data_IF_614703142947
#
_entry.id   IF_614703142947
#
_cell.length_a   1.000
_cell.length_b   1.000
_cell.length_c   1.000
_cell.angle_alpha   90.00
_cell.angle_beta   90.00
_cell.angle_gamma   90.00
#
_symmetry.space_group_name_H-M   'P 1'
#
loop_
_entity.id
_entity.type
_entity.pdbx_description
1 polymer ?
#
# COMPACT_ATOMS: atom_id res chain seq x y z
N UNK A 1 28.59 27.14 13.40
CA UNK A 1 27.06 27.00 12.99
C UNK A 1 26.65 25.74 12.29
N UNK A 2 27.32 24.44 12.24
CA UNK A 2 26.96 23.32 11.79
C UNK A 2 26.17 22.39 12.78
N UNK A 3 26.19 21.99 13.82
CA UNK A 3 25.54 21.41 14.46
C UNK A 3 23.69 21.43 14.58
N UNK A 4 23.16 22.63 14.30
CA UNK A 4 21.94 22.56 14.62
C UNK A 4 20.95 21.78 13.38
N UNK A 5 21.66 22.37 11.82
CA UNK A 5 20.47 21.76 11.00
C UNK A 5 20.83 19.71 11.11
N UNK A 6 22.63 19.76 11.45
CA UNK A 6 22.26 18.55 11.49
C UNK A 6 21.40 17.60 12.71
N UNK A 7 21.10 18.36 13.52
CA UNK A 7 20.40 17.82 14.90
C UNK A 7 19.44 17.52 14.35
N UNK A 8 18.60 18.37 13.66
CA UNK A 8 17.15 18.69 12.90
C UNK A 8 17.06 17.64 12.08
N UNK A 9 18.22 17.46 11.09
CA UNK A 9 18.04 16.36 9.65
C UNK A 9 17.88 14.94 10.93
N UNK A 10 18.84 14.47 11.77
CA UNK A 10 18.90 13.46 12.65
C UNK A 10 17.47 12.82 13.41
N UNK A 11 16.67 14.53 13.55
CA UNK A 11 15.49 14.08 14.13
C UNK A 11 14.31 13.59 13.18
N UNK A 12 14.50 14.21 12.16
CA UNK A 12 13.50 14.66 11.10
C UNK A 12 14.00 12.83 10.76
N UNK A 13 15.19 12.13 10.56
CA UNK A 13 15.36 10.96 10.53
C UNK A 13 14.45 10.30 10.74
N UNK A 14 15.08 10.03 12.35
CA UNK A 14 14.27 9.30 13.25
C UNK A 14 12.98 9.28 13.39
N UNK A 15 12.33 10.62 12.98
CA UNK A 15 10.49 10.70 12.99
C UNK A 15 9.93 9.56 11.83
N UNK A 16 11.27 9.51 10.49
CA UNK A 16 10.83 8.75 9.37
C UNK A 16 10.66 7.52 9.92
N UNK A 17 11.36 6.64 10.64
CA UNK A 17 11.91 5.70 11.50
C UNK A 17 10.45 5.16 12.01
N UNK A 18 10.35 6.33 12.74
CA UNK A 18 8.61 6.05 13.54
C UNK A 18 7.24 5.82 12.77
N UNK A 19 7.57 6.55 11.56
CA UNK A 19 6.16 6.32 10.85
C UNK A 19 6.30 5.14 10.22
N UNK A 20 7.56 4.58 9.27
CA UNK A 20 7.99 3.29 9.04
C UNK A 20 7.18 2.19 10.20
N UNK A 21 7.87 2.34 11.27
CA UNK A 21 7.12 1.15 11.76
C UNK A 21 5.63 1.29 12.67
N UNK A 22 4.80 2.29 12.31
CA UNK A 22 3.63 2.61 12.61
C UNK A 22 3.16 2.42 11.54
N UNK A 23 3.39 2.34 9.62
CA UNK A 23 2.85 1.75 8.88
C UNK A 23 2.91 0.24 8.91
N UNK A 24 4.00 -0.19 9.71
CA UNK A 24 4.19 -1.30 9.38
C UNK A 24 3.26 -2.11 10.59
N UNK A 25 2.86 -1.28 11.50
CA UNK A 25 1.45 -1.95 12.67
C UNK A 25 0.21 -1.45 11.94
N UNK A 26 -0.41 -0.40 11.13
CA UNK A 26 -1.01 -0.43 10.16
C UNK A 26 -1.64 -1.31 9.78
N UNK A 27 -0.55 -2.10 8.73
CA UNK A 27 -0.70 -3.24 7.95
C UNK A 27 -0.87 -4.60 8.67
N UNK A 28 0.27 -4.76 9.70
CA UNK A 28 0.01 -5.94 10.32
C UNK A 28 -1.56 -5.67 11.22
N UNK A 29 -2.15 -4.64 11.55
CA UNK A 29 -3.70 -4.51 11.95
C UNK A 29 -4.65 -4.70 10.56
N UNK A 30 -4.77 -4.41 9.64
CA UNK A 30 -5.37 -4.65 8.42
C UNK A 30 -5.43 -6.10 8.37
N UNK A 31 -4.04 -6.33 8.12
CA UNK A 31 -3.66 -8.42 8.06
C UNK A 31 -4.65 -9.11 8.83
N UNK A 32 -4.49 -8.71 10.04
CA UNK A 32 -4.98 -9.40 11.08
C UNK A 32 -6.35 -9.21 10.83
N UNK A 33 -7.14 -8.00 10.89
CA UNK A 33 -8.59 -8.29 10.08
C UNK A 33 -8.91 -8.84 8.92
N UNK A 34 -8.08 -8.46 8.03
CA UNK A 34 -8.11 -9.75 6.49
C UNK A 34 -8.49 -10.97 6.87
N UNK A 35 -7.24 -11.99 8.26
CA UNK A 35 -7.24 -13.26 8.27
C UNK A 35 -7.96 -13.69 9.06
N UNK A 36 -8.52 -13.08 9.68
CA UNK A 36 -9.66 -13.39 11.08
C UNK A 36 -10.68 -13.64 10.83
N UNK A 37 -11.35 -13.19 9.75
CA UNK A 37 -12.55 -13.44 9.06
C UNK A 37 -13.46 -12.95 9.98
N UNK A 38 -13.25 -12.15 11.10
CA UNK A 38 -13.78 -11.17 12.03
C UNK A 38 -13.67 -9.66 11.38
N UNK A 39 -15.76 -9.45 11.42
CA UNK A 39 -16.10 -7.80 10.47
C UNK A 39 -16.73 -7.57 11.77
N UNK A 40 -16.47 -6.29 11.26
CA UNK A 40 -16.56 -4.96 12.16
C UNK A 40 -16.20 -4.84 13.09
N UNK A 41 -15.09 -5.43 13.09
CA UNK A 41 -14.53 -4.87 14.40
C UNK A 41 -13.21 -3.61 14.44
N UNK A 42 -13.20 -2.32 14.89
CA UNK A 42 -12.63 -1.18 14.60
C UNK A 42 -11.05 -1.63 15.32
N UNK A 43 -10.04 -1.23 14.47
CA UNK A 43 -8.43 -1.36 15.62
C UNK A 43 -8.19 0.23 14.99
N UNK A 44 -7.50 0.87 15.78
CA UNK A 44 -6.84 2.27 15.80
C UNK A 44 -5.48 2.05 15.67
N UNK A 45 -4.81 2.59 14.89
CA UNK A 45 -3.56 2.58 14.38
C UNK A 45 -3.33 4.39 14.73
N UNK A 46 -1.97 4.96 15.66
CA UNK A 46 -1.37 5.88 15.67
C UNK A 46 -0.61 6.36 15.14
N UNK A 47 -0.66 7.12 14.17
CA UNK A 47 0.45 7.90 12.54
C UNK A 47 0.97 8.92 13.31
N UNK A 48 2.11 9.51 13.49
CA UNK A 48 2.95 10.51 13.95
C UNK A 48 3.14 11.41 12.60
N UNK A 49 2.21 12.88 12.57
CA UNK A 49 2.64 13.57 11.61
C UNK A 49 3.84 14.40 11.56
N UNK A 50 4.34 15.04 12.54
CA UNK A 50 5.49 15.75 12.62
C UNK A 50 6.99 15.58 13.21
N UNK A 51 7.89 16.32 13.58
CA UNK A 51 8.96 15.47 13.95
C UNK A 51 8.97 16.13 15.74
N UNK A 52 9.49 15.57 16.41
CA UNK A 52 9.69 16.80 17.39
C UNK A 52 10.22 17.82 17.43
N UNK A 53 9.52 19.48 18.47
CA UNK A 53 10.15 20.29 18.53
C UNK A 53 11.58 20.21 19.30
N UNK A 54 12.66 20.99 18.81
CA UNK A 54 13.73 21.35 19.80
C UNK A 54 13.81 21.75 20.40
N UNK A 55 13.91 22.55 22.23
CA UNK A 55 13.45 23.12 23.44
C UNK A 55 14.37 24.73 22.85
N UNK A 56 13.65 25.77 23.70
CA UNK A 56 14.82 26.81 23.23
C UNK A 56 15.23 27.31 21.26
N UNK A 57 14.90 26.52 20.71
CA UNK A 57 15.16 27.04 19.18
C UNK A 57 13.90 26.55 18.45
N UNK A 58 13.70 28.42 18.00
CA UNK A 58 12.55 28.56 16.79
C UNK A 58 13.36 27.33 15.51
N UNK A 59 12.52 26.25 15.27
CA UNK A 59 13.20 25.67 14.00
C UNK A 59 11.90 24.83 13.79
N UNK A 60 12.29 25.09 12.29
CA UNK A 60 11.89 24.16 11.04
C UNK A 60 11.69 22.83 11.73
N UNK A 61 10.79 22.52 11.47
CA UNK A 61 9.86 20.61 11.89
C UNK A 61 9.07 20.00 10.62
N UNK A 62 9.45 18.56 10.51
CA UNK A 62 8.57 17.87 9.95
C UNK A 62 7.37 18.15 9.77
N UNK A 63 6.64 18.48 8.63
CA UNK A 63 5.42 18.99 8.64
C UNK A 63 4.69 17.51 8.23
N UNK A 64 3.57 16.33 8.27
CA UNK A 64 2.88 15.25 7.76
C UNK A 64 2.01 15.39 7.31
N UNK A 65 1.37 15.06 6.54
CA UNK A 65 -0.23 14.65 5.64
C UNK A 65 -0.76 13.22 5.95
N UNK A 66 -1.61 12.42 6.10
CA UNK A 66 -1.52 11.39 5.90
C UNK A 66 -3.34 11.77 5.45
N UNK A 67 -3.56 10.91 4.53
CA UNK A 67 -4.44 10.20 3.60
C UNK A 67 -5.42 9.24 3.26
N UNK A 68 -6.12 9.25 2.61
CA UNK A 68 -7.00 7.77 2.30
C UNK A 68 -7.29 8.19 0.75
N UNK A 69 -6.87 7.79 0.17
CA UNK A 69 -6.83 8.00 -1.64
C UNK A 69 -8.10 7.29 -1.72
N UNK A 70 -9.22 7.23 -2.68
CA UNK A 70 -10.08 6.59 -3.50
C UNK A 70 -9.59 6.07 -4.95
N UNK A 71 -9.51 5.22 -5.51
CA UNK A 71 -9.50 4.50 -6.85
C UNK A 71 -8.21 5.12 -7.78
N UNK A 72 -6.70 4.79 -6.07
CA UNK A 72 -5.25 4.98 -6.60
C UNK A 72 -4.72 4.13 -7.57
N UNK A 73 -5.22 2.74 -6.95
CA UNK A 73 -4.54 1.90 -7.70
C UNK A 73 -6.05 0.94 -8.77
N UNK A 74 -5.59 0.50 -9.62
CA UNK A 74 -6.29 -0.11 -10.31
C UNK A 74 -5.91 -1.79 -11.45
N UNK A 75 -6.31 -2.75 -10.57
CA UNK A 75 -6.20 -4.00 -11.21
C UNK A 75 -7.42 -4.14 -12.15
N UNK A 76 -6.26 -4.88 -13.43
CA UNK A 76 -7.21 -5.26 -14.63
C UNK A 76 -7.21 -6.34 -15.10
N UNK A 77 -8.04 -7.54 -14.90
CA UNK A 77 -7.76 -8.98 -14.75
C UNK A 77 -9.01 -9.27 -16.22
N UNK A 78 -7.59 -10.30 -17.49
CA UNK A 78 -8.48 -10.48 -18.66
C UNK A 78 -8.12 -12.12 -19.20
N UNK A 79 -9.10 -12.64 -19.13
CA UNK A 79 -9.30 -13.91 -19.60
C UNK A 79 -9.65 -14.18 -21.10
N UNK A 80 -9.81 -14.72 -21.74
CA UNK A 80 -10.64 -15.62 -22.96
C UNK A 80 -11.90 -14.78 -23.31
N UNK A 81 -12.48 -14.87 -22.19
CA UNK A 81 -13.91 -14.21 -22.24
C UNK A 81 -13.95 -13.00 -21.56
N UNK A 82 -14.09 -12.74 -20.48
CA UNK A 82 -14.24 -11.40 -19.71
C UNK A 82 -12.75 -10.55 -19.54
N UNK A 83 -13.52 -9.49 -19.18
CA UNK A 83 -12.65 -8.22 -18.56
C UNK A 83 -12.82 -7.94 -17.23
N UNK A 84 -12.30 -7.92 -16.04
CA UNK A 84 -12.40 -7.72 -14.50
C UNK A 84 -11.13 -6.48 -14.23
N UNK A 85 -12.39 -5.85 -13.57
CA UNK A 85 -11.80 -4.19 -13.13
C UNK A 85 -12.16 -3.88 -11.54
N UNK A 86 -11.33 -3.65 -11.25
CA UNK A 86 -10.65 -3.53 -9.87
C UNK A 86 -10.50 -2.16 -9.22
N UNK A 87 -11.18 -0.75 -8.69
CA UNK A 87 -10.41 -0.07 -8.26
C UNK A 87 -10.11 -0.21 -6.43
N UNK A 88 -9.51 -0.05 -6.46
CA UNK A 88 -8.59 -0.17 -5.10
C UNK A 88 -8.12 1.25 -4.38
N UNK A 89 -8.69 1.56 -3.04
CA UNK A 89 -7.83 2.78 -2.16
C UNK A 89 -6.91 2.20 -1.27
N UNK A 90 -5.76 3.33 -0.99
CA UNK A 90 -4.68 3.46 -0.57
C UNK A 90 -4.95 4.14 0.83
N UNK A 91 -3.81 3.58 1.68
CA UNK A 91 -3.21 5.05 2.93
C UNK A 91 -2.20 5.44 2.23
N UNK A 92 -1.76 7.19 2.61
CA UNK A 92 -0.78 7.37 2.51
C UNK A 92 -0.21 8.48 3.00
N UNK A 93 0.79 8.35 3.46
CA UNK A 93 1.64 9.38 4.64
C UNK A 93 2.57 9.86 3.59
N UNK A 94 2.34 11.36 3.81
CA UNK A 94 3.89 12.26 3.05
C UNK A 94 4.13 13.13 4.18
N UNK A 95 5.84 13.53 4.43
CA UNK A 95 6.46 13.84 4.77
C UNK A 95 6.75 15.18 3.91
N UNK A 96 6.74 16.81 4.68
CA UNK A 96 7.95 17.68 4.31
C UNK A 96 8.39 17.95 5.16
N UNK A 97 10.02 17.76 4.85
CA UNK A 97 11.30 17.81 6.28
C UNK A 97 11.59 19.43 5.60
N UNK A 98 12.73 20.08 6.54
CA UNK A 98 13.33 21.38 5.93
C UNK A 98 14.39 20.82 6.14
N UNK A 99 14.89 19.76 6.48
CA UNK A 99 16.99 19.39 6.74
C UNK A 99 17.23 17.94 6.51
N UNK A 100 15.89 16.97 6.08
CA UNK A 100 16.25 15.75 5.89
C UNK A 100 15.25 15.29 4.12
N UNK A 101 15.52 14.31 3.85
CA UNK A 101 14.63 13.92 2.48
C UNK A 101 13.30 14.14 2.99
N UNK A 102 12.50 14.30 1.78
CA UNK A 102 11.00 14.13 2.14
C UNK A 102 10.91 12.73 1.65
N UNK A 103 10.21 12.41 2.76
CA UNK A 103 9.69 10.85 2.12
C UNK A 103 8.18 10.12 2.48
N UNK A 104 7.42 9.30 1.77
CA UNK A 104 6.07 8.95 1.88
C UNK A 104 5.80 7.68 1.88
N UNK A 105 4.89 7.18 3.09
CA UNK A 105 4.69 5.46 2.59
C UNK A 105 3.05 5.45 2.53
N UNK A 106 3.42 4.49 1.72
CA UNK A 106 2.27 3.91 1.07
C UNK A 106 1.83 2.87 1.25
N UNK A 107 0.39 2.55 2.16
CA UNK A 107 -0.20 1.04 1.55
C UNK A 107 -1.21 1.11 0.72
N UNK A 108 -1.00 0.36 -0.28
CA UNK A 108 -1.31 -0.07 -1.58
C UNK A 108 -1.40 -1.77 -1.39
N UNK A 109 -3.14 -1.69 -1.59
CA UNK A 109 -3.21 -3.62 -2.41
C UNK A 109 -2.81 -4.11 -1.46
N UNK A 110 -2.60 -4.28 0.03
CA UNK A 110 -1.85 -4.95 0.91
C UNK A 110 -0.58 -5.05 0.72
N UNK A 111 0.47 -4.05 0.01
CA UNK A 111 2.03 -3.68 0.31
C UNK A 111 2.22 -2.10 1.02
N UNK A 112 3.20 -2.16 1.77
CA UNK A 112 3.96 -0.63 2.35
C UNK A 112 4.82 -0.40 0.86
N UNK A 113 4.99 0.68 0.34
CA UNK A 113 5.55 1.14 -0.44
C UNK A 113 6.15 2.29 0.58
N UNK A 114 7.65 2.56 0.07
CA UNK A 114 8.59 3.79 0.49
C UNK A 114 9.15 4.27 -1.15
N UNK A 115 8.34 5.52 -0.66
CA UNK A 115 8.69 6.50 -1.84
C UNK A 115 9.73 7.60 -1.14
N UNK A 116 10.56 8.53 -2.40
CA UNK A 116 11.56 9.39 -1.84
C UNK A 116 11.75 9.95 -3.24
N UNK A 117 12.20 11.13 -3.19
CA UNK A 117 12.55 11.95 -4.81
C UNK A 117 13.08 11.21 -5.59
N UNK A 118 14.38 10.24 -5.22
CA UNK A 118 15.01 9.46 -6.27
C UNK A 118 14.22 8.16 -6.82
N UNK A 119 13.30 7.53 -6.46
CA UNK A 119 12.72 6.69 -6.68
C UNK A 119 11.58 5.67 -5.20
N UNK A 120 10.87 4.78 -5.46
CA UNK A 120 10.08 4.09 -4.73
C UNK A 120 10.66 2.63 -4.51
N UNK A 121 10.22 1.61 -3.87
CA UNK A 121 10.15 0.25 -3.44
C UNK A 121 8.87 -0.48 -2.49
N UNK A 122 8.64 -1.37 -3.15
CA UNK A 122 8.11 -2.15 -1.81
C UNK A 122 8.85 -2.38 -0.48
N UNK A 123 8.60 -1.77 0.26
CA UNK A 123 8.99 -2.45 1.52
C UNK A 123 8.73 -3.43 2.67
N UNK A 124 7.36 -3.72 2.72
CA UNK A 124 6.92 -5.34 2.56
C UNK A 124 5.71 -5.25 1.65
N UNK A 125 6.15 -6.32 1.85
CA UNK A 125 5.24 -7.26 0.57
C UNK A 125 3.78 -7.73 0.75
N UNK A 126 3.19 -7.51 -0.54
CA UNK A 126 1.54 -8.09 -0.46
C UNK A 126 1.42 -9.58 -0.28
N UNK A 127 0.17 -9.81 -0.20
CA UNK A 127 0.30 -11.25 0.15
C UNK A 127 -0.30 -12.01 -1.75
N UNK A 128 0.86 -12.36 -2.24
CA UNK A 128 0.87 -12.87 -4.21
C UNK A 128 1.70 -14.06 -3.81
N UNK A 129 1.07 -15.31 -4.25
CA UNK A 129 1.73 -16.39 -4.37
C UNK A 129 1.70 -17.04 -5.50
N UNK A 130 2.93 -17.62 -6.06
CA UNK A 130 2.64 -18.28 -7.46
C UNK A 130 3.00 -19.48 -7.41
N UNK A 131 2.75 -20.52 -8.01
CA UNK A 131 3.37 -21.86 -8.21
C UNK A 131 2.82 -22.24 -9.63
N UNK A 132 4.05 -22.88 -9.86
CA UNK A 132 4.00 -23.74 -10.74
C UNK A 132 4.34 -25.53 -10.97
N UNK A 133 3.35 -26.20 -11.29
CA UNK A 133 3.47 -27.91 -11.35
C UNK A 133 3.53 -28.59 -12.67
N UNK A 134 4.51 -28.89 -13.21
CA UNK A 134 4.68 -28.85 -14.55
C UNK A 134 4.57 -27.97 -15.52
N UNK A 135 3.46 -28.18 -16.65
CA UNK A 135 2.41 -26.89 -17.61
C UNK A 135 1.53 -25.97 -16.54
N UNK A 136 1.21 -26.40 -15.42
CA UNK A 136 0.44 -25.66 -14.73
C UNK A 136 0.50 -24.88 -13.36
N UNK A 137 -0.16 -23.35 -14.00
CA UNK A 137 0.27 -22.17 -13.20
C UNK A 137 -0.68 -22.03 -12.63
N UNK A 138 -0.86 -21.53 -10.82
CA UNK A 138 -1.71 -20.84 -10.19
C UNK A 138 -0.85 -19.97 -9.72
N UNK A 139 -2.10 -18.97 -9.26
CA UNK A 139 -1.79 -17.63 -8.81
C UNK A 139 -2.66 -17.12 -7.58
N UNK A 140 -2.32 -17.12 -6.38
CA UNK A 140 -3.37 -16.51 -5.40
C UNK A 140 -2.99 -14.76 -5.15
N UNK A 141 -3.95 -14.50 -5.06
CA UNK A 141 -3.68 -12.80 -5.25
C UNK A 141 -5.00 -12.25 -3.86
N UNK A 142 -4.22 -11.94 -2.32
CA UNK A 142 -4.96 -11.05 -1.48
C UNK A 142 -4.81 -9.68 -2.31
N UNK A 143 -5.38 -8.97 -1.92
CA UNK A 143 -6.02 -7.48 -1.96
C UNK A 143 -6.91 -6.61 -1.09
N UNK A 144 -5.87 -5.68 -0.48
CA UNK A 144 -6.96 -5.20 0.17
C UNK A 144 -7.18 -3.76 -0.29
N UNK A 145 -8.85 -3.83 -0.21
CA UNK A 145 -9.29 -2.57 -0.95
C UNK A 145 -10.07 -1.61 0.42
N UNK A 146 -8.78 -0.19 0.03
CA UNK A 146 -9.09 0.63 1.84
C UNK A 146 -10.07 1.52 1.31
N UNK A 147 -11.45 1.75 1.85
CA UNK A 147 -12.76 2.57 1.64
C UNK A 147 -12.71 3.43 2.69
N UNK A 148 -12.87 4.79 2.33
CA UNK A 148 -13.23 5.72 3.26
C UNK A 148 -13.95 6.20 3.80
N UNK A 149 -14.46 6.33 5.05
CA UNK A 149 -16.07 6.15 5.76
C UNK A 149 -16.11 7.80 6.73
N UNK A 150 -16.76 8.19 6.54
CA UNK A 150 -17.39 10.08 7.15
C UNK A 150 -16.77 10.64 6.97
N UNK A 151 -16.30 10.72 5.40
CA UNK A 151 -15.85 12.03 5.00
C UNK A 151 -14.34 12.37 6.06
N UNK A 152 -13.95 11.56 6.95
CA UNK A 152 -12.72 12.02 7.46
C UNK A 152 -11.31 11.00 6.92
N UNK A 153 -10.88 11.84 5.65
CA UNK A 153 -9.91 11.05 4.63
C UNK A 153 -8.69 11.68 4.96
N UNK A 154 -8.43 13.30 5.61
CA UNK A 154 -7.36 13.70 5.80
C UNK A 154 -6.76 13.89 7.13
N UNK A 155 -5.39 14.13 7.50
CA UNK A 155 -5.41 14.20 8.44
C UNK A 155 -3.78 15.36 8.61
N UNK A 156 -3.42 16.55 8.67
CA UNK A 156 -2.19 17.18 8.74
C UNK A 156 -1.44 17.84 10.02
N UNK A 157 -0.54 18.01 10.04
CA UNK A 157 0.06 18.70 11.46
C UNK A 157 1.47 18.36 11.94
N UNK A 158 1.75 18.11 12.61
CA UNK A 158 2.87 18.43 13.54
C UNK A 158 2.55 17.16 15.11
N UNK A 159 1.20 16.84 14.83
CA UNK A 159 1.21 16.11 16.16
C UNK A 159 1.17 14.68 15.70
N UNK A 160 0.36 13.81 16.54
CA UNK A 160 0.03 12.21 16.25
C UNK A 160 -1.66 12.20 15.98
N UNK A 161 -1.99 11.52 14.34
CA UNK A 161 -3.67 11.22 14.51
C UNK A 161 -3.74 9.66 14.77
N UNK A 162 -5.18 9.24 14.57
CA UNK A 162 -4.89 8.05 14.68
C UNK A 162 -6.02 7.16 13.46
N UNK A 163 -5.29 6.42 12.70
CA UNK A 163 -5.85 5.58 11.39
C UNK A 163 -6.99 5.07 12.05
N UNK A 164 -8.31 4.69 12.12
CA UNK A 164 -9.18 3.54 12.48
C UNK A 164 -9.20 2.88 11.37
N UNK A 165 -9.38 1.31 11.24
CA UNK A 165 -9.74 0.78 10.02
C UNK A 165 -10.47 -0.47 11.02
N UNK A 166 -11.58 -0.82 9.49
CA UNK A 166 -11.94 -2.18 9.91
C UNK A 166 -12.73 -3.04 8.70
N UNK A 167 -12.74 -4.70 9.02
CA UNK A 167 -13.19 -5.42 7.93
C UNK A 167 -14.47 -5.25 7.88
N UNK A 168 -14.90 -5.06 6.18
CA UNK A 168 -16.71 -4.87 6.36
C UNK A 168 -17.06 -6.41 5.36
N UNK A 169 -15.92 -7.37 4.58
CA UNK A 169 -16.69 -7.66 3.86
C UNK A 169 -15.03 -8.50 3.15
N UNK A 170 -15.66 -9.81 2.59
CA UNK A 170 -14.48 -10.06 1.11
C UNK A 170 -15.12 -10.19 -0.11
N UNK A 171 -14.42 -10.27 -0.96
CA UNK A 171 -15.09 -10.68 -2.59
C UNK A 171 -14.05 -11.69 -2.84
N UNK A 172 -14.39 -12.81 -3.10
CA UNK A 172 -13.36 -13.93 -3.31
C UNK A 172 -14.10 -14.44 -5.07
N UNK A 173 -12.87 -14.84 -6.09
CA UNK A 173 -13.24 -15.09 -7.49
C UNK A 173 -12.45 -15.94 -7.92
N UNK A 174 -12.72 -16.93 -8.21
CA UNK A 174 -11.55 -17.84 -8.90
C UNK A 174 -11.78 -17.25 -10.27
N UNK A 175 -10.88 -17.12 -11.14
CA UNK A 175 -10.46 -17.00 -12.85
C UNK A 175 -9.77 -17.84 -13.51
N UNK A 176 -10.43 -18.44 -14.48
CA UNK A 176 -9.44 -19.30 -15.13
C UNK A 176 -9.14 -19.12 -16.39
N UNK A 177 -8.11 -19.71 -17.05
CA UNK A 177 -7.41 -19.28 -18.36
C UNK A 177 -7.13 -17.53 -18.34
N UNK A 178 -6.25 -17.37 -16.99
CA UNK A 178 -6.23 -15.82 -17.43
C UNK A 178 -4.74 -15.68 -18.65
N UNK A 179 -5.23 -14.23 -19.23
CA UNK A 179 -4.31 -14.31 -20.26
C UNK A 179 -3.86 -12.98 -20.38
N UNK A 180 -3.95 -12.02 -19.09
CA UNK A 180 -3.05 -11.14 -18.88
C UNK A 180 -3.68 -10.56 -17.29
N UNK A 181 -2.80 -9.80 -16.47
CA UNK A 181 -3.22 -9.16 -15.47
C UNK A 181 -2.17 -7.61 -15.64
N UNK A 182 -3.19 -6.59 -15.36
CA UNK A 182 -2.34 -5.69 -14.91
C UNK A 182 -2.71 -4.90 -14.18
N UNK A 183 -2.04 -4.01 -13.52
CA UNK A 183 -1.82 -2.96 -12.55
C UNK A 183 -1.52 -1.48 -13.18
N UNK A 184 -2.59 -0.56 -12.55
CA UNK A 184 -2.16 0.84 -12.77
C UNK A 184 -1.79 1.88 -11.21
N UNK A 185 -0.86 2.02 -11.27
CA UNK A 185 -0.53 3.07 -10.22
C UNK A 185 0.70 4.22 -10.36
N UNK A 186 0.35 4.63 -9.28
CA UNK A 186 1.73 5.65 -9.61
C UNK A 186 3.05 5.14 -8.97
N UNK A 187 2.85 3.96 -8.22
CA UNK A 187 4.31 3.72 -7.57
C UNK A 187 4.64 2.19 -8.61
N UNK A 188 4.86 2.57 -9.51
CA UNK A 188 5.28 1.28 -10.97
C UNK A 188 6.58 0.79 -10.77
N UNK A 189 7.61 1.53 -10.31
CA UNK A 189 8.56 1.79 -10.52
C UNK A 189 9.02 0.20 -9.30
N UNK A 190 8.15 0.51 -8.13
CA UNK A 190 8.12 -0.25 -6.63
C UNK A 190 7.59 -2.01 -7.51
N UNK A 191 6.19 -1.65 -7.54
CA UNK A 191 5.35 -2.96 -8.57
C UNK A 191 6.31 -3.41 -9.44
N UNK A 192 6.91 -3.09 -10.31
CA UNK A 192 7.88 -3.75 -11.52
C UNK A 192 8.93 -4.01 -10.92
N UNK A 193 9.72 -4.20 -9.88
CA UNK A 193 10.55 -4.38 -8.94
C UNK A 193 10.45 -5.77 -8.73
N UNK A 194 9.34 -5.61 -7.89
CA UNK A 194 8.52 -7.20 -6.69
C UNK A 194 8.00 -8.09 -7.99
N UNK A 195 7.49 -7.55 -9.00
CA UNK A 195 6.74 -8.45 -10.29
C UNK A 195 7.85 -9.04 -10.82
N UNK A 196 8.90 -8.33 -11.24
CA UNK A 196 9.99 -9.00 -11.72
C UNK A 196 10.74 -10.15 -10.29
N UNK A 197 10.63 -9.49 -9.35
CA UNK A 197 11.09 -10.40 -8.40
C UNK A 197 10.78 -11.40 -7.99
N UNK A 198 9.57 -11.04 -8.01
CA UNK A 198 8.59 -12.97 -7.87
C UNK A 198 8.31 -13.79 -8.86
N UNK A 199 7.70 -12.72 -10.04
CA UNK A 199 7.32 -13.89 -11.64
C UNK A 199 9.23 -14.81 -12.07
N UNK A 200 10.09 -14.18 -11.99
CA UNK A 200 11.21 -14.91 -12.18
C UNK A 200 11.94 -15.91 -10.55
N UNK A 201 10.98 -16.08 -10.12
CA UNK A 201 11.21 -16.88 -8.87
C UNK A 201 11.14 -18.21 -9.14
N UNK A 202 9.80 -17.87 -9.79
CA UNK A 202 8.69 -19.44 -10.07
C UNK A 202 8.22 -19.58 -11.95
N UNK A 203 8.61 -18.52 -12.69
CA UNK A 203 8.30 -18.97 -13.86
C UNK A 203 9.42 -18.93 -14.92
N UNK A 204 9.66 -19.50 -16.38
CA UNK A 204 10.60 -19.40 -16.82
C UNK A 204 10.26 -18.23 -17.79
N UNK A 205 11.02 -17.68 -18.58
CA UNK A 205 10.85 -16.24 -20.01
C UNK A 205 10.07 -16.97 -20.66
N UNK A 206 9.60 -17.91 -21.23
CA UNK A 206 8.58 -18.40 -22.17
C UNK A 206 7.62 -18.49 -21.42
N UNK A 207 7.09 -18.33 -20.05
CA UNK A 207 5.79 -18.10 -19.50
C UNK A 207 5.10 -16.69 -19.60
N UNK A 208 5.74 -15.99 -19.56
CA UNK A 208 4.89 -14.68 -19.51
C UNK A 208 5.38 -13.70 -20.19
N UNK A 209 5.21 -12.41 -20.30
CA UNK A 209 6.07 -10.98 -20.95
C UNK A 209 5.23 -9.87 -20.28
N UNK A 210 6.33 -9.83 -19.51
CA UNK A 210 5.80 -7.73 -18.75
C UNK A 210 6.49 -6.92 -19.47
N UNK A 211 5.15 -5.84 -19.70
CA UNK A 211 5.42 -4.76 -20.18
C UNK A 211 5.29 -3.48 -19.51
N UNK A 212 5.41 -1.95 -19.70
CA UNK A 212 5.27 -0.76 -19.05
C UNK A 212 5.07 -0.15 -20.02
N UNK A 213 3.70 0.66 -19.57
CA UNK A 213 2.93 1.85 -20.45
C UNK A 213 2.69 2.79 -19.77
N UNK A 214 3.25 3.77 -19.34
CA UNK A 214 3.13 5.06 -18.73
C UNK A 214 3.11 4.54 -16.74
N UNK A 215 1.89 4.79 -16.16
CA UNK A 215 2.16 3.93 -14.93
C UNK A 215 1.27 2.67 -15.10
N UNK A 216 1.05 1.62 -15.72
CA UNK A 216 0.32 0.89 -16.05
C UNK A 216 1.21 -0.52 -16.48
N UNK A 217 1.55 -1.55 -15.59
CA UNK A 217 2.38 -2.62 -15.76
C UNK A 217 1.28 -3.53 -16.33
N UNK A 218 2.04 -4.16 -17.25
CA UNK A 218 0.97 -5.38 -17.84
C UNK A 218 1.73 -6.49 -17.85
N UNK A 219 1.55 -7.98 -17.70
CA UNK A 219 1.81 -9.02 -17.74
C UNK A 219 1.22 -10.33 -17.95
N UNK A 220 1.59 -10.28 -19.15
CA UNK A 220 0.98 -11.48 -20.28
C UNK A 220 1.50 -12.77 -20.20
N UNK A 221 0.32 -13.94 -20.02
CA UNK A 221 0.44 -15.41 -19.78
C UNK A 221 0.35 -15.65 -21.07
N UNK A 222 1.47 -17.01 -20.84
CA UNK A 222 1.18 -17.76 -22.16
C UNK A 222 0.66 -19.06 -22.10
N UNK A 223 0.81 -19.61 -20.74
CA UNK A 223 0.72 -20.72 -19.77
C UNK A 223 -1.08 -20.17 -19.41
N UNK A 224 -1.89 -19.89 -19.99
CA UNK A 224 -3.42 -19.21 -19.29
C UNK A 224 -3.34 -19.45 -17.74
N UNK A 225 -2.81 -19.23 -16.74
CA UNK A 225 -2.63 -19.82 -15.21
C UNK A 225 -4.31 -19.43 -15.16
N UNK A 226 -4.73 -20.07 -13.81
CA UNK A 226 -5.81 -20.03 -13.15
C UNK A 226 -5.52 -19.07 -12.03
N UNK A 227 -6.07 -17.65 -11.97
CA UNK A 227 -6.04 -17.52 -10.55
C UNK A 227 -7.17 -17.21 -9.35
N UNK A 228 -6.59 -17.36 -8.42
CA UNK A 228 -7.78 -17.12 -6.79
C UNK A 228 -7.50 -15.82 -6.51
N UNK A 229 -8.59 -15.15 -5.98
CA UNK A 229 -8.18 -13.25 -6.16
C UNK A 229 -9.03 -13.60 -5.23
N UNK A 230 -8.73 -13.08 -4.00
CA UNK A 230 -9.37 -12.71 -2.85
C UNK A 230 -9.23 -11.29 -2.38
N UNK A 231 -10.43 -10.10 -2.48
CA UNK A 231 -10.28 -8.86 -1.77
C UNK A 231 -10.82 -8.46 -0.60
N UNK A 232 -10.04 -8.53 0.56
CA UNK A 232 -10.35 -7.94 1.55
C UNK A 232 -11.28 -6.15 1.86
N UNK A 233 -12.38 -6.09 2.03
CA UNK A 233 -12.73 -4.47 2.10
C UNK A 233 -12.37 -4.17 3.43
N UNK A 234 -11.63 -2.67 3.52
CA UNK A 234 -11.66 -2.17 4.91
C UNK A 234 -11.96 -0.67 4.68
N UNK A 235 -12.62 -1.01 5.77
CA UNK A 235 -13.42 0.57 6.07
C UNK A 235 -12.27 1.48 6.82
N UNK A 236 -12.39 3.02 6.39
CA UNK A 236 -10.76 3.54 6.91
C UNK A 236 -11.20 5.32 7.59
N UNK A 237 -10.77 5.44 8.88
CA UNK A 237 -11.19 7.26 8.75
C UNK A 237 -9.85 7.29 9.47
N UNK A 238 -9.87 8.97 9.30
CA UNK A 238 -8.57 9.16 10.11
C UNK A 238 -9.21 10.25 11.04
N UNK A 239 -8.31 10.24 12.41
CA UNK A 239 -8.98 11.31 13.31
C UNK A 239 -9.66 10.73 14.66
N UNK A 240 -10.04 10.63 15.90
CA UNK A 240 -10.36 10.40 16.81
C UNK A 240 -12.15 10.52 16.73
N UNK A 241 -12.46 8.96 17.09
CA UNK A 241 -14.02 8.55 17.29
C UNK A 241 -14.45 8.15 16.13
N UNK A 242 -14.66 7.36 15.66
CA UNK A 242 -15.60 6.25 14.42
C UNK A 242 -16.95 6.67 13.85
N UNK A 243 -17.13 6.60 13.27
CA UNK A 243 -18.36 7.19 12.57
C UNK A 243 -19.20 6.17 11.81
N UNK A 244 -19.79 5.59 12.60
CA UNK A 244 -21.16 4.13 12.07
C UNK A 244 -22.10 4.66 11.17
N UNK A 245 -22.10 4.30 9.34
CA UNK A 245 -23.37 4.12 9.14
C UNK A 245 -24.47 3.95 9.60
N UNK A 246 -25.56 4.56 10.07
CA UNK A 246 -26.97 3.56 10.47
C UNK A 246 -27.85 3.86 9.41
#
# INVERSE_FOLDING_TARGET
>A
MVYVPKWMAQREAEHMDVVDAQFSQLKFAIDTQSSTGQLNIPIATSITLGSKELPYLMSLRSFGQLEILYDSFKLRITNSTNIYNYSIGTIEYSSSNAYFIDQSFIYEAGAIITSQQEGNMISIKPSLYITKQGENVEILIDIIDVNSVGGKTTGGGYGTTAIQTECIGFDNQIISNVSQISIETYYTNAWKIYFDWILKSVLDSSDYLTTINGNEIIIQFFNSPDLDLSIANINAQIGAGWIEYS
#
